data_IF_484405060994
#
_entry.id   IF_484405060994
#
_cell.length_a   1.000
_cell.length_b   1.000
_cell.length_c   1.000
_cell.angle_alpha   90.00
_cell.angle_beta   90.00
_cell.angle_gamma   90.00
#
_symmetry.space_group_name_H-M   'P 1'
#
loop_
_entity.id
_entity.type
_entity.pdbx_description
1 polymer ?
#
# COMPACT_ATOMS: atom_id res chain seq x y z
N UNK A 1 15.05 -27.31 0.95
CA UNK A 1 15.99 -27.57 0.63
C UNK A 1 16.32 -26.01 -0.13
N UNK A 2 15.14 -25.52 -0.57
CA UNK A 2 15.13 -23.95 -1.18
C UNK A 2 14.76 -23.21 -0.06
N UNK A 3 14.30 -23.35 1.35
CA UNK A 3 14.21 -22.50 2.50
C UNK A 3 15.23 -21.78 3.18
N UNK A 4 16.10 -23.03 2.70
CA UNK A 4 17.69 -22.18 3.44
C UNK A 4 18.58 -21.68 2.64
N UNK A 5 18.62 -21.82 1.30
CA UNK A 5 19.08 -20.60 0.27
C UNK A 5 18.42 -19.23 0.02
N UNK A 6 16.85 -19.29 0.61
CA UNK A 6 16.48 -17.94 0.67
C UNK A 6 17.37 -16.90 2.29
N UNK A 7 17.10 -17.66 3.12
CA UNK A 7 17.47 -17.54 4.16
C UNK A 7 18.91 -16.66 4.51
N UNK A 8 19.74 -17.16 3.59
CA UNK A 8 21.62 -16.63 3.63
C UNK A 8 21.52 -15.71 3.05
N UNK A 9 20.68 -15.46 1.30
CA UNK A 9 20.64 -13.95 1.04
C UNK A 9 19.78 -12.80 1.41
N UNK A 10 18.75 -13.32 2.38
CA UNK A 10 18.06 -12.28 3.00
C UNK A 10 18.46 -11.69 3.47
N UNK A 11 19.80 -12.01 4.54
CA UNK A 11 20.59 -10.90 5.99
C UNK A 11 20.91 -9.87 5.24
N UNK A 12 21.13 -9.44 3.60
CA UNK A 12 21.76 -8.64 2.97
C UNK A 12 20.76 -7.70 2.41
N UNK A 13 19.43 -7.82 2.74
CA UNK A 13 18.68 -6.18 2.12
C UNK A 13 18.73 -5.11 2.96
N UNK A 14 19.76 -4.50 3.28
CA UNK A 14 20.22 -3.31 4.08
C UNK A 14 19.63 -2.28 3.74
N UNK A 15 19.12 -1.44 4.46
CA UNK A 15 18.39 0.03 4.32
C UNK A 15 18.72 0.73 3.00
N UNK A 16 19.91 0.85 2.68
CA UNK A 16 20.87 1.15 1.79
C UNK A 16 20.37 0.12 0.14
N UNK A 17 20.06 -0.94 0.38
CA UNK A 17 19.59 -1.69 -1.03
C UNK A 17 18.18 -1.45 -1.20
N UNK A 18 17.65 -1.00 -0.41
CA UNK A 18 16.13 -0.49 -0.40
C UNK A 18 15.64 0.76 -1.36
N UNK A 19 17.00 1.53 -0.56
CA UNK A 19 16.93 2.79 -0.57
C UNK A 19 17.37 3.52 -2.68
N UNK A 20 18.73 2.33 -2.73
CA UNK A 20 19.32 2.25 -3.88
C UNK A 20 18.50 2.02 -4.63
N UNK A 21 17.25 0.87 -5.26
CA UNK A 21 15.89 0.16 -5.57
C UNK A 21 15.27 1.79 -5.69
N UNK A 22 14.73 2.08 -4.77
CA UNK A 22 14.39 3.59 -4.95
C UNK A 22 14.29 4.26 -5.96
N UNK A 23 15.97 4.90 -5.42
CA UNK A 23 16.42 5.73 -5.93
C UNK A 23 16.14 5.38 -7.82
N UNK A 24 16.78 4.42 -8.15
CA UNK A 24 16.62 3.75 -9.17
C UNK A 24 16.00 3.75 -10.09
N UNK A 25 14.63 3.96 -9.67
CA UNK A 25 13.49 3.57 -10.48
C UNK A 25 13.73 5.27 -10.44
N UNK A 26 13.81 5.83 -9.96
CA UNK A 26 13.76 7.91 -10.13
C UNK A 26 14.45 8.21 -11.53
N UNK A 27 15.87 7.72 -11.13
CA UNK A 27 16.69 7.56 -12.44
C UNK A 27 16.63 7.06 -13.98
N UNK A 28 16.17 6.05 -13.63
CA UNK A 28 15.66 5.23 -15.01
C UNK A 28 15.11 6.35 -16.09
N UNK A 29 15.46 6.14 -17.35
CA UNK A 29 15.14 6.73 -17.99
C UNK A 29 13.81 6.30 -19.51
N UNK A 30 14.06 4.68 -19.45
CA UNK A 30 13.40 3.86 -20.15
C UNK A 30 12.24 3.66 -19.32
N UNK A 31 10.68 3.49 -20.03
CA UNK A 31 9.73 3.02 -19.29
C UNK A 31 9.37 1.31 -19.14
N UNK A 32 10.46 0.64 -19.76
CA UNK A 32 10.36 -0.59 -19.81
C UNK A 32 11.52 -1.40 -18.75
N UNK A 33 12.84 -0.31 -18.17
CA UNK A 33 13.47 -0.09 -17.37
C UNK A 33 12.53 -0.16 -15.80
N UNK A 34 11.65 0.91 -16.15
CA UNK A 34 10.81 1.33 -14.65
C UNK A 34 10.05 -0.13 -14.56
N UNK A 35 9.32 -0.56 -15.04
CA UNK A 35 8.42 -1.74 -15.32
C UNK A 35 8.96 -2.98 -14.55
N UNK A 36 10.30 -3.43 -14.89
CA UNK A 36 11.36 -4.19 -14.86
C UNK A 36 12.05 -4.33 -13.22
N UNK A 37 12.24 -3.05 -12.57
CA UNK A 37 12.40 -2.59 -11.83
C UNK A 37 11.36 -2.76 -10.29
N UNK A 38 9.99 -1.99 -11.10
CA UNK A 38 9.13 -1.92 -9.94
C UNK A 38 8.38 -3.72 -9.87
N UNK A 39 8.68 -4.38 -10.89
CA UNK A 39 8.37 -6.03 -10.79
C UNK A 39 9.12 -6.57 -10.22
N UNK A 40 10.74 -6.16 -10.06
CA UNK A 40 11.32 -7.21 -8.83
C UNK A 40 11.28 -6.43 -7.21
N UNK A 41 10.94 -5.07 -7.53
CA UNK A 41 10.00 -4.15 -5.93
C UNK A 41 9.31 -5.15 -5.55
N UNK A 42 8.52 -5.08 -6.48
CA UNK A 42 7.39 -5.42 -6.10
C UNK A 42 7.14 -7.01 -5.13
N UNK A 43 7.71 -7.90 -6.04
CA UNK A 43 7.94 -8.96 -5.64
C UNK A 43 8.82 -9.91 -4.34
N UNK A 44 9.72 -8.98 -4.27
CA UNK A 44 11.11 -9.04 -3.06
C UNK A 44 9.91 -8.49 -1.85
N UNK A 45 9.33 -6.79 -1.91
CA UNK A 45 8.79 -6.78 -0.32
C UNK A 45 7.37 -7.43 -0.24
N UNK A 46 6.55 -7.80 -1.60
CA UNK A 46 5.80 -9.27 -1.26
C UNK A 46 6.44 -10.44 -0.15
N UNK A 47 7.51 -10.55 -0.75
CA UNK A 47 8.07 -11.89 0.13
C UNK A 47 8.13 -11.02 1.75
N UNK A 48 9.29 -10.43 1.95
CA UNK A 48 9.44 -9.81 3.35
C UNK A 48 7.72 -9.16 3.98
N UNK A 49 7.18 -9.35 3.49
CA UNK A 49 5.50 -8.84 4.36
C UNK A 49 5.28 -9.95 5.48
N UNK A 50 5.75 -11.33 5.44
CA UNK A 50 5.67 -12.72 5.68
C UNK A 50 6.80 -12.82 6.89
N UNK A 51 7.68 -11.54 6.67
CA UNK A 51 9.11 -11.74 7.14
C UNK A 51 8.60 -11.60 9.11
N UNK A 52 9.71 -12.56 9.64
CA UNK A 52 9.11 -12.40 11.61
C UNK A 52 9.26 -11.15 11.55
N UNK A 53 10.38 -10.25 11.20
CA UNK A 53 11.12 -9.12 11.78
C UNK A 53 10.05 -7.90 11.02
N UNK A 54 9.43 -7.30 12.29
CA UNK A 54 8.83 -6.49 12.26
C UNK A 54 8.76 -5.09 11.62
N UNK A 55 9.83 -4.88 11.45
CA UNK A 55 11.07 -3.46 10.74
C UNK A 55 11.11 -3.72 9.25
N UNK A 56 11.44 -5.51 8.93
CA UNK A 56 11.18 -5.53 7.69
C UNK A 56 9.72 -5.61 7.15
N UNK A 57 9.14 -5.66 7.17
CA UNK A 57 7.24 -5.99 7.38
C UNK A 57 6.94 -4.45 6.99
N UNK A 58 7.48 -3.72 8.32
CA UNK A 58 7.33 -1.97 8.10
C UNK A 58 8.04 -1.17 6.77
N UNK A 59 8.67 -1.78 6.76
CA UNK A 59 9.58 -1.26 5.57
C UNK A 59 9.30 -1.29 4.37
N UNK A 60 8.56 -2.73 3.78
CA UNK A 60 7.87 -3.30 2.67
C UNK A 60 6.79 -2.43 2.59
N UNK A 61 6.19 -2.53 3.48
CA UNK A 61 4.83 -1.38 3.59
C UNK A 61 5.00 0.14 2.89
N UNK A 62 6.20 0.42 4.04
CA UNK A 62 6.25 1.91 3.54
C UNK A 62 7.03 2.30 1.94
N UNK A 63 7.41 0.93 1.04
CA UNK A 63 8.11 1.18 0.07
C UNK A 63 6.81 0.62 -1.17
N UNK A 64 5.80 0.24 -0.89
CA UNK A 64 4.56 0.17 -1.37
C UNK A 64 4.29 1.28 -1.66
N UNK A 65 3.79 2.58 -0.72
CA UNK A 65 3.60 3.32 -0.40
C UNK A 65 4.18 4.99 -1.79
N UNK A 66 5.88 4.20 -1.56
CA UNK A 66 6.53 5.65 -2.04
C UNK A 66 6.35 4.97 -3.57
N UNK A 67 5.89 3.77 -3.98
CA UNK A 67 5.76 3.35 -5.24
C UNK A 67 4.62 4.24 -5.62
N UNK A 68 3.60 3.73 -4.89
CA UNK A 68 1.98 4.54 -5.10
C UNK A 68 2.29 5.64 -5.39
N UNK A 69 3.17 6.34 -4.80
CA UNK A 69 2.89 8.18 -5.01
C UNK A 69 4.35 8.22 -5.78
N UNK A 70 4.56 7.15 -6.70
CA UNK A 70 5.29 7.67 -8.05
C UNK A 70 4.88 7.67 -9.44
N UNK A 71 3.08 7.82 -8.73
CA UNK A 71 2.58 8.06 -10.44
C UNK A 71 1.74 7.13 -10.99
N UNK A 72 0.64 7.25 -11.53
CA UNK A 72 -0.60 6.42 -12.36
C UNK A 72 -0.06 5.12 -13.11
N UNK A 73 0.78 4.89 -13.61
CA UNK A 73 2.05 3.77 -14.10
C UNK A 73 2.45 2.85 -13.06
N UNK A 74 2.77 3.39 -11.83
CA UNK A 74 2.98 2.08 -10.30
C UNK A 74 2.13 2.33 -10.07
N UNK A 75 1.14 2.90 -9.25
CA UNK A 75 -0.19 2.84 -8.73
C UNK A 75 -0.52 1.48 -9.96
N UNK A 76 -1.59 1.52 -11.57
CA UNK A 76 -1.71 0.24 -12.32
C UNK A 76 -1.19 -0.83 -11.89
N UNK A 77 0.19 -0.53 -11.51
CA UNK A 77 1.32 -2.39 -11.34
C UNK A 77 0.89 -2.59 -10.13
N UNK A 78 0.66 -1.53 -8.98
CA UNK A 78 0.36 -2.10 -8.10
C UNK A 78 -1.05 -2.54 -7.75
N UNK A 79 -1.98 -2.27 -8.45
CA UNK A 79 -3.37 -2.92 -8.62
C UNK A 79 -3.11 -4.16 -8.88
N UNK A 80 -2.57 -4.37 -10.03
CA UNK A 80 -2.29 -5.50 -10.35
C UNK A 80 -1.21 -6.85 -9.70
N UNK A 81 -1.05 -6.32 -8.62
CA UNK A 81 0.13 -7.35 -7.76
C UNK A 81 -0.68 -7.58 -6.64
N UNK A 82 -1.87 -7.87 -6.52
CA UNK A 82 -2.88 -8.28 -5.17
C UNK A 82 -2.57 -7.70 -3.92
N UNK A 83 -2.58 -6.09 -3.78
CA UNK A 83 -1.54 -6.00 -2.71
C UNK A 83 -2.77 -5.42 -1.83
N UNK A 84 -4.12 -5.22 -2.15
CA UNK A 84 -4.99 -4.71 -1.06
C UNK A 84 -5.07 -5.91 -0.17
N UNK A 85 -4.76 -7.42 -0.75
CA UNK A 85 -5.26 -8.73 -0.14
C UNK A 85 -3.90 -8.52 1.65
N UNK A 86 -3.16 -8.18 0.75
CA UNK A 86 -1.59 -8.33 1.49
C UNK A 86 -1.65 -6.98 2.66
N UNK A 87 -2.07 -5.89 2.16
CA UNK A 87 -2.28 -4.72 2.96
C UNK A 87 -3.28 -5.39 4.02
N UNK A 88 -4.85 -5.65 3.13
CA UNK A 88 -5.89 -5.74 4.69
C UNK A 88 -5.25 -7.19 5.84
N UNK A 89 -4.18 -8.45 5.35
CA UNK A 89 -3.64 -9.41 6.09
C UNK A 89 -3.00 -8.74 7.01
N UNK A 90 -1.73 -7.81 6.36
CA UNK A 90 -1.08 -7.19 7.61
C UNK A 90 -1.46 -6.11 8.50
N UNK A 91 -2.93 -5.76 8.35
CA UNK A 91 -3.34 -4.96 9.09
C UNK A 91 -3.90 -5.96 10.44
N UNK A 92 -4.79 -6.82 10.37
CA UNK A 92 -4.96 -7.78 11.41
C UNK A 92 -3.76 -8.39 12.03
N UNK A 93 -2.64 -8.67 11.60
CA UNK A 93 -1.26 -9.38 11.93
C UNK A 93 -0.47 -8.19 12.87
N UNK A 94 -0.48 -7.03 12.26
CA UNK A 94 -0.09 -5.59 13.06
C UNK A 94 -1.11 -4.82 13.86
N UNK A 95 -2.28 -4.83 13.94
CA UNK A 95 -3.18 -4.10 14.46
C UNK A 95 -2.81 -3.35 15.87
N UNK A 96 -1.58 -3.87 16.40
CA UNK A 96 -0.89 -3.14 17.52
C UNK A 96 0.24 -2.69 17.56
N UNK A 97 0.25 -2.43 16.26
CA UNK A 97 1.84 -1.38 15.91
C UNK A 97 1.44 -0.42 15.34
N UNK A 98 1.46 0.59 15.75
CA UNK A 98 1.23 2.01 15.57
C UNK A 98 1.82 2.83 14.27
N UNK A 99 3.00 2.06 14.14
CA UNK A 99 3.99 2.33 12.63
C UNK A 99 3.67 1.61 11.89
N UNK A 100 3.75 0.47 11.93
CA UNK A 100 3.04 -0.41 10.84
C UNK A 100 1.55 0.32 10.53
N UNK A 101 0.83 0.81 11.40
CA UNK A 101 -0.82 0.97 10.74
C UNK A 101 -0.53 2.62 10.03
N UNK A 102 0.10 3.68 10.63
CA UNK A 102 0.88 4.70 9.80
C UNK A 102 1.18 4.71 8.43
N UNK A 103 2.11 3.55 8.16
CA UNK A 103 2.61 3.32 6.93
C UNK A 103 1.52 2.54 5.93
N UNK A 104 0.70 1.47 6.78
CA UNK A 104 -0.54 1.00 6.03
C UNK A 104 -1.28 2.29 5.41
N UNK A 105 -2.06 3.47 6.25
CA UNK A 105 -2.28 4.38 6.02
C UNK A 105 -1.81 5.33 4.99
N UNK A 106 -1.01 5.36 4.77
CA UNK A 106 0.02 6.48 3.86
C UNK A 106 -0.05 5.72 2.24
N UNK A 107 0.02 4.47 2.04
CA UNK A 107 -0.44 3.91 1.11
C UNK A 107 -1.96 3.58 1.00
N UNK A 108 -3.10 3.49 1.57
CA UNK A 108 -4.61 4.16 1.55
C UNK A 108 -4.48 5.60 0.83
N UNK A 109 -4.04 6.81 1.71
CA UNK A 109 -3.77 8.14 0.64
C UNK A 109 -3.48 8.02 -0.34
N UNK A 110 -2.55 7.47 -0.92
CA UNK A 110 -1.36 7.33 -2.10
C UNK A 110 -2.34 6.77 -3.08
N UNK A 111 -3.12 5.59 -2.82
CA UNK A 111 -4.36 5.17 -3.99
C UNK A 111 -5.29 6.12 -4.25
N UNK A 112 -6.09 6.65 -2.84
CA UNK A 112 -6.97 7.60 -3.21
C UNK A 112 -6.37 8.69 -4.05
N UNK A 113 -4.89 9.63 -3.77
CA UNK A 113 -4.63 10.63 -4.18
C UNK A 113 -4.74 10.67 -5.57
N UNK A 114 -5.48 11.26 -5.82
CA UNK A 114 -5.48 11.85 -7.48
C UNK A 114 -4.51 12.84 -7.93
N UNK A 115 -3.50 12.42 -8.36
CA UNK A 115 -2.53 12.94 -9.09
C UNK A 115 -2.72 12.84 -10.48
N UNK A 116 -3.59 11.86 -10.86
CA UNK A 116 -3.47 11.71 -12.77
C UNK A 116 -4.65 10.85 -13.41
N UNK A 117 -4.86 9.71 -12.72
CA UNK A 117 -6.30 8.87 -13.06
C UNK A 117 -6.77 8.99 -11.76
N UNK A 118 -8.23 8.36 -12.01
CA UNK A 118 -8.71 7.93 -11.11
C UNK A 118 -8.37 6.50 -10.39
N UNK A 119 -9.05 5.94 -9.27
CA UNK A 119 -9.28 4.72 -8.75
C UNK A 119 -9.88 3.55 -9.73
N UNK A 120 -9.43 3.00 -9.98
CA UNK A 120 -10.41 1.67 -11.18
C UNK A 120 -11.55 1.22 -10.31
N UNK A 121 -12.50 1.52 -10.82
CA UNK A 121 -14.03 1.26 -9.59
C UNK A 121 -13.91 -0.32 -9.33
N UNK A 122 -13.17 -1.48 -9.78
CA UNK A 122 -13.29 -2.90 -9.10
C UNK A 122 -12.44 -2.70 -8.44
N UNK A 123 -11.06 -1.93 -7.39
CA UNK A 123 -10.88 -1.62 -6.42
C UNK A 123 -11.21 -0.77 -5.20
N UNK A 124 -12.28 -0.32 -5.49
CA UNK A 124 -12.96 0.78 -4.73
C UNK A 124 -13.44 0.14 -3.76
N UNK A 125 -14.37 -1.62 -3.91
CA UNK A 125 -14.90 -2.20 -2.31
C UNK A 125 -13.51 -2.86 -1.66
N UNK A 126 -12.25 -2.79 -2.11
CA UNK A 126 -11.39 -3.17 -1.44
C UNK A 126 -10.72 -1.96 -0.46
N UNK A 127 -10.34 -1.71 -1.04
CA UNK A 127 -10.07 0.02 -0.10
C UNK A 127 -11.13 0.64 1.00
N UNK A 128 -12.34 0.43 0.32
CA UNK A 128 -13.54 0.65 1.85
C UNK A 128 -13.04 -0.53 2.59
N UNK A 129 -13.10 -1.20 2.83
CA UNK A 129 -13.57 -2.74 2.95
C UNK A 129 -11.86 -2.65 4.60
N UNK A 130 -10.86 -2.25 3.48
CA UNK A 130 -9.73 -1.96 4.83
C UNK A 130 -9.89 -0.79 5.32
N UNK A 131 -10.66 0.60 5.21
CA UNK A 131 -10.71 1.79 5.98
C UNK A 131 -11.56 1.40 6.49
N UNK A 132 -12.76 0.45 6.54
CA UNK A 132 -13.97 0.33 7.79
C UNK A 132 -13.41 -0.44 8.67
N UNK A 133 -12.09 -1.40 8.31
CA UNK A 133 -11.42 -1.85 9.60
C UNK A 133 -10.62 -0.77 10.08
N UNK A 134 -10.01 0.20 9.63
CA UNK A 134 -9.42 0.50 10.34
C UNK A 134 -10.49 2.01 11.40
N UNK A 135 -11.56 2.20 10.96
CA UNK A 135 -12.69 2.96 11.58
C UNK A 135 -12.66 2.56 12.81
N UNK A 136 -12.84 1.63 13.13
CA UNK A 136 -12.50 0.90 14.81
C UNK A 136 -11.55 0.93 15.40
N UNK A 137 -10.43 1.97 15.09
CA UNK A 137 -9.03 1.73 15.54
C UNK A 137 -9.38 3.11 17.12
N UNK A 138 -8.65 2.80 18.07
CA UNK A 138 -8.76 3.26 18.95
C UNK A 138 -7.72 4.67 18.94
N UNK A 139 -7.15 4.56 18.25
CA UNK A 139 -5.95 5.93 17.70
C UNK A 139 -6.34 7.09 17.12
N UNK A 140 -6.50 8.10 17.73
CA UNK A 140 -6.96 9.71 17.27
C UNK A 140 -6.37 10.04 15.60
N UNK A 141 -5.29 9.81 15.92
CA UNK A 141 -4.29 10.04 14.45
C UNK A 141 -4.59 8.72 13.29
N UNK A 142 -5.05 7.91 13.64
CA UNK A 142 -5.12 6.90 12.55
C UNK A 142 -6.60 7.10 12.15
N UNK A 143 -7.85 7.46 13.02
CA UNK A 143 -8.98 7.26 12.80
C UNK A 143 -8.91 8.89 11.94
N UNK A 144 -8.44 10.04 12.42
CA UNK A 144 -8.55 11.37 11.41
C UNK A 144 -7.77 11.24 10.13
N UNK A 145 -6.83 10.30 10.42
CA UNK A 145 -6.34 10.07 8.79
C UNK A 145 -7.21 9.06 7.87
N UNK A 146 -8.13 8.03 8.18
CA UNK A 146 -9.49 7.21 7.83
C UNK A 146 -10.16 8.57 7.41
N UNK A 147 -10.44 9.55 8.24
CA UNK A 147 -11.74 9.83 7.84
C UNK A 147 -11.30 11.18 6.88
N UNK A 148 -10.29 11.48 6.78
CA UNK A 148 -9.88 11.96 5.92
C UNK A 148 -9.25 11.21 4.57
N UNK A 149 -9.16 9.93 4.43
CA UNK A 149 -9.00 9.43 2.87
C UNK A 149 -10.26 9.04 2.64
N UNK A 150 -11.64 8.95 3.25
CA UNK A 150 -12.90 8.49 2.94
C UNK A 150 -13.56 9.84 1.93
N UNK A 151 -12.84 11.08 1.93
CA UNK A 151 -13.46 12.66 1.53
C UNK A 151 -12.88 12.53 0.37
N UNK A 152 -12.09 11.57 -0.46
CA UNK A 152 -11.36 11.12 -1.69
C UNK A 152 -12.61 11.01 -2.56
N UNK A 153 -13.04 9.83 -1.93
CA UNK A 153 -14.19 9.12 -3.09
C UNK A 153 -15.42 10.42 -3.49
N UNK A 154 -15.41 11.00 -2.23
CA UNK A 154 -16.64 11.95 -2.56
C UNK A 154 -16.25 13.31 -3.65
N UNK A 155 -14.63 13.44 -3.72
CA UNK A 155 -13.96 14.40 -4.85
C UNK A 155 -13.98 13.44 -6.40
N UNK A 156 -14.24 12.22 -6.48
CA UNK A 156 -14.59 11.53 -7.51
C UNK A 156 -15.73 11.20 -8.62
N UNK A 157 -15.92 10.57 -9.62
CA UNK A 157 -17.04 10.18 -10.30
C UNK A 157 -18.06 9.20 -9.53
N UNK A 158 -19.26 9.58 -10.03
CA UNK A 158 -20.61 9.70 -9.48
C UNK A 158 -20.86 7.81 -8.97
N UNK A 159 -19.80 6.76 -9.57
CA UNK A 159 -20.04 5.67 -9.09
C UNK A 159 -19.31 5.46 -8.18
N UNK A 160 -18.06 5.77 -8.20
CA UNK A 160 -17.31 5.75 -6.45
C UNK A 160 -18.41 6.21 -5.49
N UNK A 161 -18.59 7.30 -6.07
CA UNK A 161 -19.60 8.14 -4.46
C UNK A 161 -20.65 7.14 -3.94
N UNK A 162 -21.22 6.52 -4.97
CA UNK A 162 -22.30 5.39 -5.16
C UNK A 162 -22.01 4.53 -4.49
N UNK A 163 -20.60 3.82 -4.50
CA UNK A 163 -20.04 2.88 -3.65
C UNK A 163 -19.76 2.95 -2.31
N UNK A 164 -18.89 3.76 -2.43
CA UNK A 164 -18.89 4.21 -0.53
C UNK A 164 -20.24 4.63 0.03
N UNK A 165 -21.28 5.27 -0.34
CA UNK A 165 -22.49 5.13 0.20
C UNK A 165 -22.98 3.85 0.18
N UNK A 166 -23.36 2.96 -0.47
CA UNK A 166 -24.00 1.95 -0.53
C UNK A 166 -23.09 0.71 0.26
N UNK A 167 -21.70 1.22 1.22
CA UNK A 167 -21.13 0.56 1.77
C UNK A 167 -21.43 0.84 3.35
N UNK A 168 -21.96 1.86 3.70
CA UNK A 168 -22.67 2.25 4.68
C UNK A 168 -21.30 3.20 5.82
N UNK A 169 -20.41 2.85 5.29
CA UNK A 169 -18.91 3.57 5.90
C UNK A 169 -19.52 4.93 6.69
N UNK A 170 -20.03 5.76 5.54
CA UNK A 170 -20.17 7.12 6.57
C UNK A 170 -21.57 6.44 7.63
N UNK A 171 -22.09 6.16 8.63
CA UNK A 171 -23.15 5.78 9.30
C UNK A 171 -21.86 5.04 10.61
N UNK A 172 -20.73 4.76 10.15
CA UNK A 172 -19.51 4.64 11.55
C UNK A 172 -19.14 5.63 12.16
N UNK A 173 -19.08 6.93 11.30
CA UNK A 173 -18.59 8.44 11.55
C UNK A 173 -19.37 8.64 12.33
#
# INVERSE_FOLDING_TARGET
MARKLMSSTMECWDYTNLQTMILSISHSSSKKEKLSIYTTVINTMSSLLWDRNPSLVERSIMTFSRIIAGGSIARKFVYRSNIFDVLNQQLFQHYRSIHVLRELYLNLINIWQKNDDEVPIEFVPQIISISDSLIAHKDEDILGYVLWSITHPANSSSDHVSLVIASGIFKKV
#
